data_IF_006461430795
#
_entry.id   IF_006461430795
#
_cell.length_a   1.000
_cell.length_b   1.000
_cell.length_c   1.000
_cell.angle_alpha   90.00
_cell.angle_beta   90.00
_cell.angle_gamma   90.00
#
_symmetry.space_group_name_H-M   'P 1'
#
loop_
_entity.id
_entity.type
_entity.pdbx_description
1 polymer ?
#
# COMPACT_ATOMS: atom_id res chain seq x y z
N UNK A 1 -8.06 -16.93 11.86
CA UNK A 1 -7.34 -17.92 10.59
C UNK A 1 -8.46 -18.07 9.85
N UNK A 2 -9.66 -18.31 9.51
CA UNK A 2 -10.77 -17.93 8.31
C UNK A 2 -10.74 -16.65 7.45
N UNK A 3 -11.16 -15.69 8.23
CA UNK A 3 -11.11 -14.61 7.56
C UNK A 3 -9.75 -14.35 6.78
N UNK A 4 -8.55 -14.59 7.51
CA UNK A 4 -7.15 -14.15 6.84
C UNK A 4 -6.87 -15.26 5.57
N UNK A 5 -7.56 -16.34 5.52
CA UNK A 5 -7.82 -17.32 4.14
C UNK A 5 -8.22 -16.73 3.30
N UNK A 6 -9.92 -16.40 3.34
CA UNK A 6 -10.36 -15.37 2.89
C UNK A 6 -10.18 -14.23 2.00
N UNK A 7 -9.07 -13.41 3.11
CA UNK A 7 -8.64 -12.31 2.65
C UNK A 7 -7.93 -12.79 1.22
N UNK A 8 -6.73 -13.99 1.96
CA UNK A 8 -5.73 -14.13 0.58
C UNK A 8 -6.32 -14.79 -0.48
N UNK A 9 -7.51 -15.23 -0.43
CA UNK A 9 -8.71 -15.77 -1.74
C UNK A 9 -9.30 -14.92 -2.07
N UNK A 10 -9.25 -13.39 -2.45
CA UNK A 10 -9.66 -11.91 -2.45
C UNK A 10 -11.06 -12.37 -2.47
N UNK A 11 -11.66 -12.78 -1.55
CA UNK A 11 -13.11 -12.83 -1.29
C UNK A 11 -13.80 -11.98 -0.97
N UNK A 12 -14.63 -10.90 -1.62
CA UNK A 12 -15.59 -9.76 -1.06
C UNK A 12 -16.09 -9.80 0.12
N UNK A 13 -16.85 -11.08 -0.16
CA UNK A 13 -17.19 -11.18 1.74
C UNK A 13 -16.27 -11.12 3.37
N UNK A 14 -15.08 -11.02 2.96
CA UNK A 14 -13.87 -11.16 4.00
C UNK A 14 -13.49 -9.32 4.13
N UNK A 15 -13.34 -9.18 3.31
CA UNK A 15 -13.31 -7.71 2.70
C UNK A 15 -14.38 -6.81 3.72
N UNK A 16 -15.30 -7.07 2.67
CA UNK A 16 -16.89 -6.07 3.60
C UNK A 16 -17.10 -6.89 5.26
N UNK A 17 -16.62 -7.86 5.83
CA UNK A 17 -16.54 -8.12 7.36
C UNK A 17 -15.65 -7.48 7.88
N UNK A 18 -14.62 -7.41 7.23
CA UNK A 18 -13.32 -7.03 7.86
C UNK A 18 -13.36 -5.21 8.21
N UNK A 19 -13.63 -4.76 7.14
CA UNK A 19 -13.75 -3.13 6.83
C UNK A 19 -15.28 -2.66 7.69
N UNK A 20 -16.70 -3.17 7.49
CA UNK A 20 -17.47 -2.95 8.19
C UNK A 20 -17.69 -3.24 9.49
N UNK A 21 -17.70 -4.68 9.98
CA UNK A 21 -17.53 -5.30 11.10
C UNK A 21 -16.62 -4.83 12.56
N UNK A 22 -15.55 -5.20 11.95
CA UNK A 22 -14.54 -5.03 12.69
C UNK A 22 -13.82 -3.67 12.84
N UNK A 23 -13.61 -2.70 12.12
CA UNK A 23 -13.14 -1.43 12.28
C UNK A 23 -14.05 -0.66 12.17
N UNK A 24 -15.61 -0.15 12.25
CA UNK A 24 -16.70 0.38 12.80
C UNK A 24 -16.89 0.04 14.03
N UNK A 25 -16.43 -0.71 15.09
CA UNK A 25 -16.62 -1.22 15.74
C UNK A 25 -15.65 -0.88 17.29
N UNK A 26 -14.33 -0.33 16.84
CA UNK A 26 -13.47 0.12 17.56
C UNK A 26 -12.95 1.46 17.39
N UNK A 27 -14.00 2.59 17.46
CA UNK A 27 -14.25 3.87 17.04
C UNK A 27 -12.86 4.82 17.78
N UNK A 28 -12.56 4.68 19.27
CA UNK A 28 -11.36 5.14 19.78
C UNK A 28 -10.17 4.90 19.72
N UNK A 29 -10.34 3.00 19.65
CA UNK A 29 -8.77 2.50 19.33
C UNK A 29 -8.24 2.75 17.80
N UNK A 30 -9.63 3.19 16.94
CA UNK A 30 -9.32 3.77 15.93
C UNK A 30 -7.49 4.52 14.99
N UNK A 31 -7.48 5.54 16.22
CA UNK A 31 -6.32 6.80 15.94
C UNK A 31 -5.26 5.92 16.11
N UNK A 32 -5.14 4.94 16.82
CA UNK A 32 -3.92 4.45 17.23
C UNK A 32 -3.85 3.40 16.53
N UNK A 33 -4.47 2.36 15.82
CA UNK A 33 -4.34 1.99 14.81
C UNK A 33 -4.03 2.30 13.40
N UNK A 34 -4.50 3.54 13.15
CA UNK A 34 -3.98 3.80 11.80
C UNK A 34 -2.56 4.50 11.78
N UNK A 35 -2.18 5.02 12.59
CA UNK A 35 -1.14 5.42 12.77
C UNK A 35 -0.33 4.41 13.38
N UNK A 36 -0.16 3.17 13.86
CA UNK A 36 0.39 2.00 13.74
C UNK A 36 1.06 1.50 12.18
N UNK A 37 -0.12 1.67 11.52
CA UNK A 37 -0.90 0.46 10.15
C UNK A 37 0.29 1.30 9.19
N UNK A 38 -0.17 3.12 9.37
CA UNK A 38 0.70 3.94 8.69
C UNK A 38 2.67 3.95 8.93
N UNK A 39 3.25 3.60 9.90
CA UNK A 39 4.41 3.92 10.55
C UNK A 39 4.94 2.03 9.48
N UNK A 40 3.87 1.02 9.76
CA UNK A 40 4.86 -0.05 9.07
C UNK A 40 4.45 -0.34 7.28
N UNK A 41 3.34 -0.02 7.32
CA UNK A 41 3.37 0.35 5.54
C UNK A 41 5.10 1.32 5.36
N UNK A 42 5.08 2.38 5.68
CA UNK A 42 6.42 2.76 5.34
C UNK A 42 7.36 2.60 5.68
N UNK A 43 7.58 1.80 6.83
CA UNK A 43 8.92 0.77 6.67
C UNK A 43 8.89 -0.26 5.91
N UNK A 44 8.13 -1.21 5.31
CA UNK A 44 7.94 -1.86 4.17
C UNK A 44 8.58 -1.57 3.16
N UNK A 45 7.66 -0.08 2.30
CA UNK A 45 8.07 0.87 1.47
C UNK A 45 9.77 1.59 1.69
N UNK A 46 10.36 1.73 2.47
CA UNK A 46 11.82 2.03 2.53
C UNK A 46 12.60 0.91 2.57
N UNK A 47 12.15 -0.69 3.19
CA UNK A 47 12.95 -1.66 2.91
C UNK A 47 12.59 -2.26 1.61
N UNK A 48 11.54 -2.46 0.41
CA UNK A 48 11.12 -2.45 -1.12
C UNK A 48 12.46 -1.34 -1.30
N UNK A 49 12.75 0.01 -1.06
CA UNK A 49 13.82 0.84 -1.49
C UNK A 49 15.05 0.06 -1.64
N UNK A 50 15.52 -0.44 -0.26
CA UNK A 50 16.81 -0.67 0.26
C UNK A 50 16.87 -1.79 -0.97
N UNK A 51 16.11 -2.92 -0.64
CA UNK A 51 16.24 -4.16 -1.61
C UNK A 51 16.52 -3.83 -3.50
N UNK A 52 15.86 -2.87 -3.60
CA UNK A 52 15.71 -2.50 -5.15
C UNK A 52 17.20 -1.75 -5.47
N UNK A 53 17.68 -0.98 -4.26
CA UNK A 53 18.89 -0.31 -4.73
C UNK A 53 20.13 -1.27 -4.35
N UNK A 54 20.03 -2.07 -3.74
CA UNK A 54 21.13 -3.21 -3.60
C UNK A 54 21.36 -4.64 -4.82
N UNK A 55 20.41 -4.13 -5.56
CA UNK A 55 20.57 -5.21 -6.84
C UNK A 55 21.04 -4.46 -7.68
N UNK A 56 21.74 -3.24 -7.77
CA UNK A 56 22.19 -2.38 -8.66
C UNK A 56 23.51 -1.73 -8.19
N UNK A 57 23.78 -1.39 -7.23
CA UNK A 57 25.19 -1.38 -6.44
C UNK A 57 26.13 -2.66 -5.78
N UNK A 58 27.10 -2.61 -5.79
CA UNK A 58 28.07 -3.52 -4.81
C UNK A 58 28.33 -2.18 -4.01
N UNK A 59 27.97 -2.35 -2.80
CA UNK A 59 27.65 -1.71 -1.66
C UNK A 59 29.57 -1.22 -1.38
N UNK A 60 29.89 -0.20 -2.22
CA UNK A 60 31.34 0.30 -1.87
C UNK A 60 31.23 1.11 -0.40
N UNK A 61 31.95 0.23 0.71
CA UNK A 61 31.96 0.89 2.15
C UNK A 61 32.69 2.00 2.12
N UNK A 62 32.71 2.86 1.02
CA UNK A 62 33.82 3.82 1.02
C UNK A 62 33.16 5.64 0.97
N UNK A 63 31.64 5.58 1.32
CA UNK A 63 31.07 6.63 1.85
C UNK A 63 30.97 7.35 2.73
N UNK A 64 31.43 8.65 2.46
CA UNK A 64 31.34 9.47 3.33
C UNK A 64 30.33 9.92 4.32
N UNK A 65 29.47 9.80 5.64
CA UNK A 65 28.63 10.64 6.50
C UNK A 65 27.98 11.23 5.62
N UNK A 66 28.40 12.44 4.81
CA UNK A 66 27.27 13.14 3.54
C UNK A 66 26.46 12.48 2.66
N UNK A 67 27.74 11.53 2.20
CA UNK A 67 26.56 10.26 0.84
C UNK A 67 25.64 9.82 1.81
N UNK A 68 26.08 8.89 2.74
CA UNK A 68 24.89 8.41 3.63
C UNK A 68 23.66 9.50 3.71
N UNK A 69 24.05 10.77 4.53
CA UNK A 69 22.47 11.77 4.81
C UNK A 69 21.94 11.59 3.06
N UNK A 70 22.41 12.17 2.43
CA UNK A 70 22.12 12.04 1.01
C UNK A 70 21.61 11.30 0.85
N UNK A 71 21.99 10.38 0.33
CA UNK A 71 21.14 8.85 0.10
C UNK A 71 19.68 8.78 1.00
N UNK A 72 19.88 8.54 2.07
CA UNK A 72 19.02 8.34 2.81
C UNK A 72 17.95 9.37 2.92
N UNK A 73 17.80 10.88 2.77
CA UNK A 73 17.07 11.82 2.29
C UNK A 73 16.32 11.68 1.10
N UNK A 74 16.85 11.13 0.06
CA UNK A 74 16.36 10.53 -1.37
C UNK A 74 15.63 9.50 -1.00
N UNK A 75 16.17 8.44 -0.42
CA UNK A 75 14.88 7.29 -0.02
C UNK A 75 13.61 7.95 1.18
N UNK A 76 13.99 8.37 2.07
CA UNK A 76 12.67 9.19 2.73
C UNK A 76 11.91 9.66 1.63
N UNK A 77 12.47 11.02 0.61
CA UNK A 77 11.72 11.98 -0.04
C UNK A 77 10.86 10.97 -0.87
N UNK A 78 11.32 10.08 -1.37
CA UNK A 78 10.61 9.38 -2.80
C UNK A 78 9.46 8.29 -1.79
N UNK A 79 9.94 7.74 -1.17
CA UNK A 79 8.69 6.61 -0.40
C UNK A 79 7.58 7.96 -0.16
N UNK A 80 7.70 8.43 0.66
CA UNK A 80 6.93 9.70 1.34
C UNK A 80 6.29 9.95 -0.02
N UNK A 81 6.58 10.96 -1.18
CA UNK A 81 6.22 11.03 -2.27
C UNK A 81 5.25 10.30 -2.81
N UNK A 82 5.83 8.98 -3.26
CA UNK A 82 4.89 8.21 -4.03
C UNK A 82 3.72 7.48 -3.16
N UNK A 83 4.29 7.32 -1.65
CA UNK A 83 2.92 7.15 -1.13
C UNK A 83 1.68 7.78 -1.12
N UNK A 84 2.40 9.46 -0.79
CA UNK A 84 1.48 10.75 -0.80
C UNK A 84 0.64 10.63 -1.93
N UNK A 85 1.63 10.48 -2.97
CA UNK A 85 0.56 10.50 -4.86
C UNK A 85 -0.21 9.03 -4.54
N UNK A 86 0.30 7.78 -4.33
CA UNK A 86 -0.84 6.91 -4.61
C UNK A 86 -2.06 7.24 -3.32
N UNK A 87 -2.21 8.17 -3.06
CA UNK A 87 -3.11 8.30 -1.80
C UNK A 87 -4.10 9.53 -2.38
N UNK A 88 -3.46 10.09 -2.69
CA UNK A 88 -4.30 11.47 -3.43
C UNK A 88 -4.65 10.85 -4.89
N UNK A 89 -3.96 9.90 -5.89
CA UNK A 89 -5.10 9.35 -6.83
C UNK A 89 -6.42 8.69 -6.51
N UNK A 90 -5.77 7.95 -5.32
CA UNK A 90 -7.52 7.25 -4.83
C UNK A 90 -8.60 8.22 -4.19
N UNK A 91 -7.84 9.10 -3.61
CA UNK A 91 -8.94 10.25 -2.99
C UNK A 91 -9.51 10.56 -4.48
N UNK A 92 -8.71 11.14 -5.54
CA UNK A 92 -8.95 11.81 -6.73
C UNK A 92 -10.31 10.74 -7.50
N UNK A 93 -10.15 9.49 -7.70
CA UNK A 93 -11.05 8.50 -7.84
C UNK A 93 -11.92 8.68 -7.40
N UNK A 94 -11.93 8.33 -6.42
CA UNK A 94 -12.95 8.93 -5.37
C UNK A 94 -14.36 9.62 -5.12
N UNK A 95 -13.41 10.64 -5.36
CA UNK A 95 -14.33 11.90 -5.50
C UNK A 95 -14.97 12.33 -7.35
N UNK A 96 -13.67 11.84 -8.15
CA UNK A 96 -14.70 11.69 -9.65
C UNK A 96 -15.69 10.49 -9.61
N UNK A 97 -15.47 9.41 -9.29
CA UNK A 97 -16.16 8.24 -9.31
C UNK A 97 -17.95 8.98 -8.79
N UNK A 98 -18.76 9.23 -9.64
CA UNK A 98 -20.44 9.24 -8.83
C UNK A 98 -20.78 7.68 -8.25
N UNK A 99 -20.20 7.37 -7.10
CA UNK A 99 -21.12 6.44 -6.50
C UNK A 99 -22.38 6.60 -5.65
N UNK A 100 -23.12 6.01 -6.07
CA UNK A 100 -24.35 6.06 -5.74
C UNK A 100 -24.14 5.42 -3.58
N UNK A 101 -23.91 6.25 -2.99
CA UNK A 101 -23.64 5.16 -1.76
C UNK A 101 -24.19 6.56 -1.07
N UNK A 102 -25.49 5.77 -0.20
CA UNK A 102 -25.96 6.44 1.15
C UNK A 102 -25.07 6.56 2.14
N UNK A 103 -24.26 7.87 2.32
CA UNK A 103 -23.11 8.22 2.82
C UNK A 103 -21.85 7.78 2.80
N UNK A 104 -21.29 9.36 2.67
CA UNK A 104 -19.62 9.38 2.16
C UNK A 104 -18.91 8.94 2.71
N UNK A 105 -18.06 7.13 2.37
CA UNK A 105 -17.10 7.17 3.26
C UNK A 105 -16.12 8.07 4.09
N UNK A 106 -15.91 7.83 5.36
CA UNK A 106 -14.79 9.03 5.97
C UNK A 106 -13.56 8.95 5.45
N UNK A 107 -12.92 10.34 4.85
CA UNK A 107 -11.39 9.37 4.44
C UNK A 107 -10.83 8.55 4.91
N UNK A 108 -10.89 8.94 6.56
CA UNK A 108 -10.05 8.37 7.74
C UNK A 108 -10.31 6.59 7.46
N UNK A 109 -11.33 6.21 6.91
CA UNK A 109 -11.93 4.85 7.13
C UNK A 109 -11.68 4.36 5.44
N UNK A 110 -11.27 4.99 4.26
CA UNK A 110 -11.43 4.89 3.27
C UNK A 110 -9.62 4.68 2.81
N UNK A 111 -9.16 5.81 3.92
CA UNK A 111 -7.32 5.80 4.13
C UNK A 111 -6.87 4.30 4.85
N UNK A 112 -8.19 4.08 5.73
CA UNK A 112 -7.22 2.56 6.58
C UNK A 112 -7.46 1.03 5.94
N UNK A 113 -8.81 1.28 5.08
CA UNK A 113 -8.98 0.11 4.18
C UNK A 113 -8.00 -0.02 3.06
N UNK A 114 -7.25 0.67 2.54
CA UNK A 114 -6.24 0.96 2.19
C UNK A 114 -4.73 0.42 2.02
N UNK A 115 -4.66 0.83 3.73
CA UNK A 115 -3.56 0.28 4.25
C UNK A 115 -3.56 -0.83 4.60
N UNK A 116 -4.95 -1.89 5.09
CA UNK A 116 -4.81 -2.88 5.53
C UNK A 116 -4.91 -3.34 3.93
N UNK A 117 -5.97 -3.14 2.89
CA UNK A 117 -5.82 -4.31 1.84
C UNK A 117 -3.82 -4.36 1.76
N UNK A 118 -3.01 -3.45 1.65
CA UNK A 118 -2.09 -3.48 1.78
C UNK A 118 -1.07 -4.38 2.07
N UNK A 119 -1.86 -5.82 3.28
CA UNK A 119 -0.89 -6.44 3.86
C UNK A 119 -0.12 -7.68 3.64
N UNK A 120 -0.29 -7.73 1.82
CA UNK A 120 0.57 -8.50 1.68
C UNK A 120 1.73 -8.09 1.21
N UNK A 121 2.57 -6.73 1.60
CA UNK A 121 3.79 -6.05 1.88
C UNK A 121 4.48 -6.54 2.81
N UNK A 122 3.50 -7.33 4.24
CA UNK A 122 4.69 -8.08 4.76
C UNK A 122 5.08 -9.52 4.46
N UNK A 123 5.13 -10.30 3.29
CA UNK A 123 6.19 -10.76 2.77
C UNK A 123 7.90 -10.12 2.34
N UNK A 124 7.84 -8.75 2.51
CA UNK A 124 8.97 -8.48 1.93
C UNK A 124 9.74 -8.45 3.38
N UNK A 125 9.26 -9.23 4.73
CA UNK A 125 9.82 -9.38 5.78
C UNK A 125 10.70 -10.70 5.91
N UNK A 126 10.02 -11.69 4.83
CA UNK A 126 10.26 -12.71 4.59
C UNK A 126 11.36 -12.95 3.54
N UNK A 127 11.58 -11.52 2.78
CA UNK A 127 12.66 -11.69 1.67
C UNK A 127 14.05 -11.13 2.87
N UNK A 128 13.97 -10.67 4.32
CA UNK A 128 14.97 -9.95 5.05
C UNK A 128 15.72 -11.82 5.64
N UNK A 129 14.76 -12.76 5.23
CA UNK A 129 15.02 -14.14 6.22
C UNK A 129 15.51 -14.82 5.22
N UNK A 130 15.02 -14.74 3.86
CA UNK A 130 15.59 -15.72 2.92
C UNK A 130 15.90 -15.41 1.20
N UNK A 131 16.82 -16.08 1.07
CA UNK A 131 17.67 -15.25 -0.45
C UNK A 131 16.22 -15.06 -1.60
N UNK A 132 15.77 -14.41 -1.45
CA UNK A 132 14.91 -14.21 -2.64
C UNK A 132 15.10 -13.45 -3.96
N UNK A 133 15.09 -13.71 -5.04
CA UNK A 133 15.61 -12.48 -5.87
C UNK A 133 14.79 -11.30 -6.46
N UNK A 134 15.28 -9.58 -6.33
CA UNK A 134 14.61 -8.94 -6.26
C UNK A 134 13.20 -8.89 -7.24
N UNK A 135 13.15 -9.83 -8.40
CA UNK A 135 11.95 -9.94 -9.14
C UNK A 135 10.50 -10.60 -8.14
N UNK A 136 10.57 -11.21 -6.45
CA UNK A 136 9.57 -11.39 -6.42
C UNK A 136 9.05 -10.18 -5.70
N UNK A 137 9.67 -9.12 -5.45
CA UNK A 137 8.87 -7.67 -5.10
C UNK A 137 7.91 -6.86 -6.02
N UNK A 138 8.07 -7.61 -7.76
CA UNK A 138 7.03 -7.50 -8.45
C UNK A 138 5.69 -8.48 -8.42
N UNK A 139 6.23 -9.80 -8.42
CA UNK A 139 4.68 -10.45 -7.40
C UNK A 139 3.68 -9.86 -6.25
N UNK A 140 4.83 -9.34 -5.28
CA UNK A 140 4.39 -8.68 -4.31
C UNK A 140 3.72 -7.68 -4.66
N UNK A 141 4.10 -6.88 -5.36
CA UNK A 141 3.40 -5.46 -5.84
C UNK A 141 1.56 -5.94 -6.33
N UNK A 142 2.02 -7.29 -7.34
CA UNK A 142 0.56 -7.74 -8.06
C UNK A 142 -0.35 -7.80 -7.04
N UNK A 143 -0.08 -8.62 -6.01
CA UNK A 143 -0.81 -9.04 -5.01
C UNK A 143 -1.42 -7.96 -4.68
N UNK A 144 -0.49 -6.90 -3.91
CA UNK A 144 -1.40 -5.37 -3.48
C UNK A 144 -2.15 -4.46 -4.49
N UNK A 145 -1.92 -4.94 -5.23
CA UNK A 145 -2.77 -4.31 -6.53
C UNK A 145 -3.98 -5.17 -6.34
N UNK A 146 -4.06 -5.80 -6.58
CA UNK A 146 -5.40 -7.01 -6.75
C UNK A 146 -6.22 -6.52 -5.47
N UNK A 147 -5.52 -7.12 -4.15
CA UNK A 147 -5.65 -6.91 -2.71
C UNK A 147 -6.64 -5.27 -2.85
N UNK A 148 -6.02 -4.09 -2.99
CA UNK A 148 -6.41 -3.26 -2.86
C UNK A 148 -7.40 -2.85 -4.33
N UNK A 149 -7.70 -3.02 -5.55
CA UNK A 149 -9.11 -3.66 -5.73
C UNK A 149 -9.50 -3.88 -5.32
N UNK A 150 -9.95 -5.00 -4.64
CA UNK A 150 -11.01 -5.84 -3.79
C UNK A 150 -11.64 -4.97 -3.17
N UNK A 151 -10.49 -4.52 -2.47
CA UNK A 151 -11.33 -3.19 -1.27
C UNK A 151 -11.63 -1.84 -1.97
N UNK A 152 -11.05 -1.14 -2.93
CA UNK A 152 -11.51 -0.05 -3.41
C UNK A 152 -12.91 -0.67 -3.97
N UNK A 153 -13.57 -1.64 -4.41
CA UNK A 153 -14.24 -2.25 -5.25
C UNK A 153 -15.23 -2.30 -4.18
N UNK A 154 -15.63 -3.04 -3.15
CA UNK A 154 -16.11 -3.29 -1.29
C UNK A 154 -16.49 -1.88 -0.73
N UNK A 155 -15.91 -0.93 -0.80
CA UNK A 155 -15.95 0.39 -0.27
C UNK A 155 -16.77 1.11 -1.31
N UNK A 156 -16.63 1.55 -2.51
CA UNK A 156 -17.27 2.24 -3.51
C UNK A 156 -18.07 1.51 -4.36
N UNK A 157 -18.99 -0.05 -3.79
CA UNK A 157 -19.79 -0.60 -4.49
C UNK A 157 -20.11 -0.15 -5.82
N UNK A 158 -18.56 0.14 -6.95
CA UNK A 158 -18.72 -0.09 -8.17
C UNK A 158 -17.98 -1.25 -9.07
N UNK A 159 -18.19 -0.64 -10.28
CA UNK A 159 -18.03 -1.75 -11.31
C UNK A 159 -16.35 -2.38 -11.32
N UNK A 160 -16.50 -3.67 -11.34
CA UNK A 160 -14.98 -3.86 -11.62
C UNK A 160 -13.80 -3.44 -11.88
N UNK A 161 -14.36 -2.97 -13.31
CA UNK A 161 -13.50 -2.78 -14.16
C UNK A 161 -13.17 -1.07 -13.88
N UNK A 162 -14.15 -0.15 -13.30
CA UNK A 162 -13.44 0.61 -12.85
C UNK A 162 -12.31 0.96 -11.46
N UNK A 163 -12.78 0.14 -10.38
CA UNK A 163 -11.71 -0.33 -9.74
C UNK A 163 -10.10 -0.63 -10.30
N UNK A 164 -10.57 -1.71 -10.82
CA UNK A 164 -9.02 -1.74 -11.64
C UNK A 164 -8.48 -1.03 -11.91
N UNK A 165 -8.99 -0.37 -13.08
CA UNK A 165 -8.74 0.91 -13.33
C UNK A 165 -8.16 1.93 -12.77
N UNK A 166 -8.85 2.47 -12.23
CA UNK A 166 -8.17 3.36 -10.71
C UNK A 166 -7.16 2.84 -9.78
N UNK A 167 -7.11 1.53 -9.40
CA UNK A 167 -5.53 0.58 -8.81
C UNK A 167 -4.72 0.98 -9.75
N UNK A 168 -4.57 0.79 -11.21
CA UNK A 168 -3.98 0.75 -11.92
C UNK A 168 -2.92 1.70 -12.42
N UNK A 169 -4.23 3.02 -12.46
CA UNK A 169 -3.55 4.47 -12.31
C UNK A 169 -2.93 4.66 -11.20
N UNK A 170 -3.62 4.53 -10.19
CA UNK A 170 -2.73 4.85 -8.81
C UNK A 170 -1.34 4.46 -8.64
N UNK A 171 -1.24 3.00 -9.01
CA UNK A 171 0.35 2.53 -9.00
C UNK A 171 1.08 2.89 -10.46
N UNK A 172 1.02 3.15 -10.96
CA UNK A 172 1.29 3.16 -11.72
C UNK A 172 1.99 5.09 -12.00
N UNK A 173 0.89 5.94 -11.10
CA UNK A 173 1.55 7.37 -10.83
C UNK A 173 2.86 7.08 -9.79
N UNK A 174 2.16 5.93 -8.58
CA UNK A 174 3.18 6.23 -7.80
C UNK A 174 4.68 5.11 -8.11
N UNK A 175 4.84 4.64 -9.22
CA UNK A 175 6.13 3.86 -9.97
C UNK A 175 6.37 5.20 -10.36
N UNK A 176 6.22 5.75 -11.17
CA UNK A 176 6.66 7.14 -12.06
C UNK A 176 7.26 7.85 -11.03
N UNK A 177 6.49 8.28 -10.17
CA UNK A 177 7.30 9.10 -8.90
C UNK A 177 8.41 8.28 -8.30
N UNK A 178 9.11 7.24 -8.48
CA UNK A 178 9.76 6.53 -7.68
C UNK A 178 10.64 6.31 -8.38
N UNK A 179 10.78 6.79 -10.11
CA UNK A 179 11.85 6.45 -10.68
C UNK A 179 12.14 7.74 -11.53
N UNK A 180 11.54 9.13 -11.12
CA UNK A 180 11.41 10.18 -11.58
C UNK A 180 12.49 10.96 -10.49
N UNK A 181 12.62 10.61 -9.15
CA UNK A 181 13.09 11.14 -7.77
C UNK A 181 14.55 10.65 -7.54
#
# INVERSE_FOLDING_TARGET
MILLIDLILHKPKAYRHLLYNMLKEESPKFKGLLWKLTIGYLLLDVYRYLVLESGDEEWGLSTSFSSLVWTCRKMFTDVFLGNFMLLFTFLLVMKISPSRCAGTPRCKDFLLAILISSYFKIFLVAMMVWEFPSSVIFIIDLFVLSSNTMAVQVITESGMSKCIGACFIAHAVKAFTSQVL
#
